data_IF_119098713547
#
_entry.id   IF_119098713547
#
_cell.length_a   1.000
_cell.length_b   1.000
_cell.length_c   1.000
_cell.angle_alpha   90.00
_cell.angle_beta   90.00
_cell.angle_gamma   90.00
#
_symmetry.space_group_name_H-M   'P 1'
#
loop_
_entity.id
_entity.type
_entity.pdbx_description
1 polymer ?
#
# COMPACT_ATOMS: atom_id res chain seq x y z
N UNK A 1 38.07 -17.17 -3.02
CA UNK A 1 37.38 -17.98 -2.32
C UNK A 1 36.41 -17.19 -1.46
N UNK A 2 36.67 -15.60 -1.26
CA UNK A 2 35.91 -14.96 -0.17
C UNK A 2 34.94 -14.14 -0.28
N UNK A 3 34.49 -13.96 -1.77
CA UNK A 3 33.51 -13.42 -2.11
C UNK A 3 32.07 -14.15 -2.83
N UNK A 4 32.45 -15.67 -2.60
CA UNK A 4 31.01 -16.67 -3.07
C UNK A 4 30.61 -16.99 -1.69
N UNK A 5 30.66 -17.13 -0.57
CA UNK A 5 30.10 -17.48 0.57
C UNK A 5 29.83 -16.08 0.76
N UNK A 6 30.02 -14.64 0.61
CA UNK A 6 29.37 -13.34 0.94
C UNK A 6 28.35 -13.27 0.16
N UNK A 7 27.88 -13.85 -0.77
CA UNK A 7 26.52 -13.57 -1.72
C UNK A 7 25.54 -14.80 -1.34
N UNK A 8 25.81 -15.94 -1.15
CA UNK A 8 25.16 -16.96 -0.43
C UNK A 8 24.38 -16.42 0.76
N UNK A 9 25.57 -16.04 2.14
CA UNK A 9 24.95 -15.60 2.78
C UNK A 9 23.77 -14.27 3.29
N UNK A 10 24.64 -13.43 2.33
CA UNK A 10 23.61 -12.29 1.90
C UNK A 10 21.92 -12.34 1.17
N UNK A 11 22.17 -13.59 0.53
CA UNK A 11 20.51 -14.03 -0.06
C UNK A 11 19.75 -15.14 1.26
N UNK A 12 20.68 -15.88 2.16
CA UNK A 12 19.87 -16.43 3.46
C UNK A 12 19.46 -15.32 4.34
N UNK A 13 20.17 -14.14 4.62
CA UNK A 13 20.06 -13.42 5.63
C UNK A 13 18.96 -12.30 5.01
N UNK A 14 18.19 -12.26 3.91
CA UNK A 14 17.65 -11.33 3.29
C UNK A 14 16.22 -12.37 3.17
N UNK A 15 16.15 -13.70 3.50
CA UNK A 15 15.22 -14.30 3.15
C UNK A 15 14.16 -14.34 4.68
N UNK A 16 13.13 -14.53 4.63
CA UNK A 16 11.99 -14.64 5.75
C UNK A 16 12.82 -15.73 7.10
N UNK A 17 12.52 -15.46 8.22
CA UNK A 17 12.94 -16.25 9.27
C UNK A 17 12.10 -16.40 10.27
N UNK A 18 12.11 -17.48 10.88
CA UNK A 18 10.91 -18.21 11.86
C UNK A 18 10.85 -17.05 13.12
N UNK A 19 9.57 -16.30 12.78
CA UNK A 19 8.89 -15.80 14.05
C UNK A 19 8.95 -16.30 15.71
N UNK A 20 9.11 -15.61 16.55
CA UNK A 20 8.66 -15.80 17.97
C UNK A 20 7.09 -15.51 17.25
N UNK A 21 5.98 -16.91 18.53
CA UNK A 21 4.77 -16.22 18.57
C UNK A 21 3.69 -16.28 16.72
N UNK A 22 4.40 -17.52 16.36
CA UNK A 22 3.26 -17.54 15.55
C UNK A 22 1.93 -18.35 15.75
N UNK A 23 2.28 -19.52 16.84
CA UNK A 23 0.79 -19.53 18.13
C UNK A 23 0.24 -18.46 18.50
N UNK A 24 0.37 -17.41 18.56
CA UNK A 24 -0.15 -16.21 19.08
C UNK A 24 -0.84 -15.62 17.93
N UNK A 25 -0.90 -15.74 16.53
CA UNK A 25 -1.15 -15.27 15.30
C UNK A 25 -0.26 -14.44 14.50
N UNK A 26 0.97 -14.41 14.92
CA UNK A 26 2.27 -14.18 13.80
C UNK A 26 2.88 -14.39 13.17
N UNK A 27 2.24 -14.42 11.75
CA UNK A 27 2.49 -15.99 10.86
C UNK A 27 2.77 -15.25 9.58
N UNK A 28 2.55 -13.79 9.19
CA UNK A 28 3.08 -13.58 8.02
C UNK A 28 4.91 -12.62 8.05
N UNK A 29 5.55 -13.42 7.75
CA UNK A 29 7.00 -12.87 7.58
C UNK A 29 7.47 -12.37 6.29
N UNK A 30 7.88 -11.07 5.75
CA UNK A 30 8.20 -10.27 4.84
C UNK A 30 9.54 -10.51 4.68
N UNK A 31 10.65 -11.11 5.41
CA UNK A 31 12.25 -11.04 5.27
C UNK A 31 12.58 -9.11 4.87
N UNK A 32 13.47 -9.20 4.19
CA UNK A 32 14.36 -8.01 4.27
C UNK A 32 14.36 -7.93 2.83
N UNK A 33 13.00 -6.75 2.27
CA UNK A 33 13.28 -6.78 0.87
C UNK A 33 14.23 -5.83 0.00
N UNK A 34 14.53 -5.04 0.95
CA UNK A 34 15.62 -3.95 0.45
C UNK A 34 16.84 -4.56 0.30
N UNK A 35 17.39 -5.26 0.77
CA UNK A 35 18.83 -6.00 1.19
C UNK A 35 18.97 -7.10 -0.50
N UNK A 36 17.26 -7.94 -0.27
CA UNK A 36 17.39 -8.76 -1.53
C UNK A 36 17.82 -8.20 -2.41
N UNK A 37 16.85 -7.16 -2.47
CA UNK A 37 16.93 -6.61 -4.09
C UNK A 37 18.21 -6.16 -4.21
N UNK A 38 18.81 -5.40 -3.36
CA UNK A 38 20.07 -4.41 -3.56
C UNK A 38 21.23 -5.68 -3.73
N UNK A 39 21.20 -6.92 -3.99
CA UNK A 39 21.79 -8.18 -4.38
C UNK A 39 22.24 -8.03 -5.80
N UNK A 40 23.57 -7.38 -6.15
CA UNK A 40 23.88 -7.49 -7.70
C UNK A 40 25.25 -7.81 -7.15
N UNK A 41 25.68 -8.91 -8.28
CA UNK A 41 27.36 -9.47 -8.48
C UNK A 41 27.37 -9.10 -9.82
N UNK A 42 28.06 -7.77 -10.35
CA UNK A 42 28.72 -7.34 -11.71
C UNK A 42 29.33 -8.38 -12.14
N UNK A 43 29.98 -9.15 -11.32
CA UNK A 43 31.57 -10.11 -11.90
C UNK A 43 30.78 -11.31 -12.57
N UNK A 44 29.65 -11.40 -12.19
CA UNK A 44 28.51 -13.23 -12.29
C UNK A 44 27.26 -12.65 -13.06
N UNK A 45 26.97 -11.67 -12.80
CA UNK A 45 25.85 -11.28 -14.05
C UNK A 45 24.78 -11.82 -13.08
N UNK A 46 24.65 -11.95 -11.67
CA UNK A 46 23.82 -12.55 -10.34
C UNK A 46 22.79 -11.64 -9.84
N UNK A 47 21.54 -11.23 -10.13
CA UNK A 47 21.27 -10.43 -9.49
C UNK A 47 20.09 -11.27 -7.96
N UNK A 48 19.58 -10.50 -7.10
CA UNK A 48 18.98 -10.89 -6.28
C UNK A 48 17.29 -11.15 -6.74
N UNK A 49 16.50 -11.82 -6.79
CA UNK A 49 15.02 -11.94 -6.75
C UNK A 49 14.04 -11.69 -5.38
N UNK A 50 13.02 -11.13 -4.81
CA UNK A 50 12.67 -11.59 -3.87
C UNK A 50 11.31 -11.97 -4.52
N UNK A 51 10.97 -13.06 -3.75
CA UNK A 51 9.76 -13.74 -4.09
C UNK A 51 8.62 -13.67 -2.65
N UNK A 52 7.16 -13.43 -2.75
CA UNK A 52 6.54 -13.58 -1.49
C UNK A 52 5.58 -15.14 -2.29
N UNK A 53 5.86 -15.75 -0.97
CA UNK A 53 5.16 -17.11 -1.29
C UNK A 53 4.04 -17.37 -0.17
N UNK A 54 2.87 -17.89 -0.61
CA UNK A 54 1.84 -17.82 0.40
C UNK A 54 1.62 -19.64 1.20
N UNK A 55 1.26 -20.09 1.60
CA UNK A 55 1.34 -21.39 2.54
C UNK A 55 0.02 -21.53 3.44
N UNK A 56 -0.82 -22.27 2.91
CA UNK A 56 -2.00 -22.71 3.58
C UNK A 56 -2.16 -23.93 4.12
N UNK A 57 -2.32 -24.02 5.01
CA UNK A 57 -2.41 -25.49 5.92
C UNK A 57 -3.80 -26.01 5.76
N UNK A 58 -3.85 -26.94 4.65
CA UNK A 58 -4.65 -27.91 4.85
C UNK A 58 -5.40 -28.79 6.01
N UNK A 59 -7.04 -28.18 6.41
CA UNK A 59 -7.21 -29.17 7.79
C UNK A 59 -7.00 -30.59 7.12
N UNK A 60 -6.66 -31.31 8.44
CA UNK A 60 -6.23 -33.00 8.52
C UNK A 60 -7.74 -33.52 8.29
N UNK A 61 -8.04 -34.85 7.69
CA UNK A 61 -9.07 -35.75 6.97
C UNK A 61 -9.27 -36.48 8.34
N UNK A 62 -8.45 -36.32 9.34
CA UNK A 62 -9.71 -36.82 10.58
C UNK A 62 -10.51 -36.26 11.44
N UNK A 63 -11.75 -36.74 11.68
CA UNK A 63 -13.27 -35.85 12.27
C UNK A 63 -12.74 -35.51 13.67
N UNK A 64 -11.72 -35.96 14.35
CA UNK A 64 -11.12 -35.52 15.31
C UNK A 64 -10.74 -34.71 15.17
N UNK A 65 -9.50 -34.47 14.80
CA UNK A 65 -8.68 -33.13 14.01
C UNK A 65 -8.86 -31.87 13.87
N UNK A 66 -9.82 -32.26 12.82
CA UNK A 66 -11.08 -30.96 12.32
C UNK A 66 -11.43 -30.49 13.24
N UNK A 67 -12.08 -31.51 14.37
CA UNK A 67 -12.72 -30.81 15.18
C UNK A 67 -12.00 -29.63 16.49
N UNK A 68 -10.55 -30.10 16.52
CA UNK A 68 -9.81 -29.52 17.12
C UNK A 68 -9.06 -28.44 16.57
N UNK A 69 -8.80 -28.60 14.96
CA UNK A 69 -8.29 -27.32 14.17
C UNK A 69 -9.34 -26.34 14.68
N UNK A 70 -10.59 -26.83 14.65
CA UNK A 70 -11.59 -25.84 14.66
C UNK A 70 -11.85 -25.14 16.28
N UNK A 71 -11.18 -25.82 17.16
CA UNK A 71 -11.57 -25.08 18.06
C UNK A 71 -9.82 -24.31 18.60
N UNK A 72 -8.58 -24.63 18.04
CA UNK A 72 -7.54 -24.07 17.95
C UNK A 72 -7.56 -22.46 17.17
N UNK A 73 -8.30 -22.68 16.59
CA UNK A 73 -8.97 -21.42 15.65
C UNK A 73 -10.02 -20.34 16.36
N UNK A 74 -9.97 -20.20 18.06
CA UNK A 74 -10.49 -19.47 18.72
C UNK A 74 -10.44 -17.54 18.67
N UNK A 75 -9.68 -17.89 17.61
CA UNK A 75 -9.37 -16.19 17.31
C UNK A 75 -10.31 -15.10 16.20
N UNK A 76 -11.38 -16.30 15.57
CA UNK A 76 -12.50 -15.38 14.93
C UNK A 76 -13.14 -14.12 15.38
N UNK A 77 -12.24 -12.94 15.42
CA UNK A 77 -12.85 -11.86 15.85
C UNK A 77 -13.06 -11.41 14.57
N UNK A 78 -13.95 -11.04 14.55
CA UNK A 78 -14.95 -10.40 12.99
C UNK A 78 -15.69 -12.08 12.39
N UNK A 79 -16.62 -12.06 12.74
CA UNK A 79 -17.63 -12.88 11.87
C UNK A 79 -18.47 -11.52 12.20
N UNK A 80 -18.31 -11.12 10.69
CA UNK A 80 -19.23 -9.98 10.12
C UNK A 80 -20.54 -11.14 9.84
N UNK A 81 -21.53 -11.57 10.72
CA UNK A 81 -22.75 -11.39 9.63
C UNK A 81 -23.11 -10.44 8.66
N UNK A 82 -23.80 -11.37 7.80
CA UNK A 82 -23.67 -10.47 6.03
C UNK A 82 -24.84 -9.42 5.95
N UNK A 83 -25.18 -8.81 7.07
CA UNK A 83 -25.80 -7.49 6.39
C UNK A 83 -25.38 -6.00 7.13
N UNK A 84 -23.90 -6.02 7.33
CA UNK A 84 -23.70 -4.50 7.47
C UNK A 84 -22.58 -4.31 6.03
N UNK A 85 -23.47 -3.70 5.78
CA UNK A 85 -22.85 -2.21 4.78
C UNK A 85 -21.35 -2.00 4.52
N UNK A 86 -20.99 -1.63 5.82
CA UNK A 86 -19.53 -2.07 6.31
C UNK A 86 -18.84 -2.64 5.69
N UNK A 87 -18.83 -3.55 5.57
CA UNK A 87 -17.55 -4.97 5.08
C UNK A 87 -17.88 -4.53 3.75
N UNK A 88 -18.75 -4.26 3.07
CA UNK A 88 -18.50 -4.14 1.44
C UNK A 88 -17.58 -2.46 1.16
N UNK A 89 -18.18 -1.26 2.04
CA UNK A 89 -17.35 -0.32 1.85
C UNK A 89 -15.94 -0.80 1.80
N UNK A 90 -15.84 -1.60 3.08
CA UNK A 90 -13.81 -2.04 3.59
C UNK A 90 -13.51 -3.18 1.88
N UNK A 91 -14.40 -3.54 1.71
CA UNK A 91 -14.13 -4.37 0.00
C UNK A 91 -13.58 -3.38 -0.75
N UNK A 92 -14.34 -2.12 -1.32
CA UNK A 92 -14.67 -1.29 -2.07
C UNK A 92 -13.03 -0.20 -1.71
N UNK A 93 -12.71 -0.29 -0.56
CA UNK A 93 -11.45 0.92 -0.49
C UNK A 93 -10.10 -0.24 -0.55
N UNK A 94 -10.30 -1.20 0.04
CA UNK A 94 -9.23 -2.11 -0.05
C UNK A 94 -8.84 -3.05 -1.57
N UNK A 95 -9.18 -3.06 -2.45
CA UNK A 95 -8.75 -4.01 -3.51
C UNK A 95 -7.78 -4.82 -2.98
N UNK A 96 -7.75 -5.80 -2.53
CA UNK A 96 -7.46 -7.12 -1.81
C UNK A 96 -8.37 -8.06 -2.13
N UNK A 97 -7.80 -9.52 -2.86
CA UNK A 97 -9.05 -10.85 -3.38
C UNK A 97 -9.19 -11.00 -1.39
N UNK A 98 -10.01 -11.17 -1.09
CA UNK A 98 -10.39 -11.88 0.20
C UNK A 98 -11.23 -12.98 -0.85
N UNK A 99 -10.45 -13.99 -0.21
CA UNK A 99 -10.57 -16.04 -1.34
C UNK A 99 -12.28 -15.92 -0.32
N UNK A 100 -13.61 -16.12 -1.04
CA UNK A 100 -15.01 -16.44 -0.20
C UNK A 100 -15.08 -18.54 0.69
N UNK A 101 -13.84 -18.43 1.06
CA UNK A 101 -14.00 -19.38 1.92
C UNK A 101 -13.03 -19.01 3.59
N UNK A 102 -14.00 -19.60 4.70
CA UNK A 102 -13.24 -19.66 5.67
C UNK A 102 -12.47 -20.51 6.12
N UNK A 103 -11.60 -21.13 5.68
CA UNK A 103 -10.72 -22.24 6.07
C UNK A 103 -9.24 -22.12 5.92
N UNK A 104 -9.08 -21.05 5.05
CA UNK A 104 -7.24 -20.86 5.10
C UNK A 104 -6.69 -19.70 5.62
N UNK A 105 -6.05 -20.57 6.62
CA UNK A 105 -4.90 -19.66 7.40
C UNK A 105 -3.78 -19.68 6.46
N UNK A 106 -3.86 -18.52 5.64
CA UNK A 106 -2.81 -18.09 4.79
C UNK A 106 -1.58 -17.79 5.52
N UNK A 107 -0.24 -18.53 5.59
CA UNK A 107 0.95 -17.92 6.12
C UNK A 107 1.63 -17.35 4.94
N UNK A 108 2.36 -16.10 4.83
CA UNK A 108 2.78 -15.49 3.68
C UNK A 108 4.25 -15.41 4.42
N UNK A 109 5.21 -15.97 3.43
CA UNK A 109 6.47 -16.15 3.51
C UNK A 109 7.54 -15.53 2.59
N UNK A 110 8.61 -14.43 2.48
CA UNK A 110 9.56 -14.58 1.81
C UNK A 110 10.90 -14.89 1.50
N UNK A 111 10.75 -15.47 0.41
CA UNK A 111 12.10 -15.82 -0.23
C UNK A 111 12.81 -15.39 -0.69
N UNK A 112 14.16 -14.95 -0.62
CA UNK A 112 15.10 -14.09 -1.51
C UNK A 112 15.87 -15.12 -2.61
N UNK A 113 15.87 -15.54 -3.50
CA UNK A 113 16.80 -16.28 -4.48
C UNK A 113 17.29 -15.29 -5.91
N UNK A 114 18.17 -16.40 -6.20
CA UNK A 114 19.09 -15.43 -7.19
C UNK A 114 18.05 -15.53 -8.45
N UNK A 115 18.01 -14.25 -8.93
CA UNK A 115 17.33 -13.92 -10.70
C UNK A 115 17.41 -15.01 -11.72
N UNK A 116 18.27 -16.17 -11.56
CA UNK A 116 18.69 -17.36 -12.04
C UNK A 116 17.79 -18.62 -11.99
N UNK A 117 16.41 -18.42 -10.94
CA UNK A 117 15.73 -19.01 -10.59
C UNK A 117 14.43 -19.13 -10.76
N UNK A 118 13.22 -19.65 -11.44
CA UNK A 118 12.28 -19.16 -11.83
C UNK A 118 11.18 -19.29 -10.84
N UNK A 119 9.87 -19.00 -10.73
CA UNK A 119 9.16 -19.01 -9.80
C UNK A 119 8.48 -20.38 -9.49
N UNK A 120 8.48 -21.53 -10.71
CA UNK A 120 8.77 -23.13 -10.48
C UNK A 120 9.85 -23.51 -9.77
N UNK A 121 10.67 -23.04 -9.94
CA UNK A 121 11.80 -23.57 -8.81
C UNK A 121 11.59 -23.42 -7.26
N UNK A 122 11.47 -22.21 -6.82
CA UNK A 122 11.26 -21.90 -5.90
C UNK A 122 9.57 -22.72 -4.94
N UNK A 123 8.88 -23.11 -6.05
CA UNK A 123 7.67 -23.79 -5.78
C UNK A 123 8.45 -25.23 -5.17
N UNK A 124 9.07 -25.85 -6.12
CA UNK A 124 9.84 -26.70 -5.84
C UNK A 124 11.13 -26.87 -4.88
N UNK A 125 11.51 -26.07 -4.18
CA UNK A 125 12.06 -26.06 -3.13
C UNK A 125 11.62 -25.63 -2.33
N UNK A 126 10.54 -25.02 -2.32
CA UNK A 126 9.52 -24.47 -0.82
C UNK A 126 9.07 -26.10 -0.96
N UNK A 127 8.48 -26.81 -1.56
CA UNK A 127 7.91 -27.83 -1.12
C UNK A 127 8.05 -28.81 -0.50
N UNK A 128 10.07 -29.30 -1.22
CA UNK A 128 10.93 -30.13 -1.02
C UNK A 128 10.61 -29.84 0.84
N UNK A 129 11.61 -28.72 1.44
CA UNK A 129 11.37 -28.34 2.27
C UNK A 129 10.79 -28.15 3.41
N UNK A 130 9.45 -27.86 3.23
CA UNK A 130 8.24 -28.22 4.20
C UNK A 130 7.38 -29.37 3.95
N UNK A 131 7.87 -30.37 3.06
CA UNK A 131 7.45 -31.58 2.93
C UNK A 131 8.45 -32.43 4.04
N UNK A 132 9.30 -31.82 3.75
CA UNK A 132 10.91 -32.83 4.63
C UNK A 132 11.08 -32.10 6.10
N UNK A 133 9.64 -31.35 6.34
CA UNK A 133 9.57 -30.43 8.27
C UNK A 133 8.47 -31.62 8.66
N UNK A 134 7.35 -31.70 7.82
CA UNK A 134 6.07 -32.10 8.17
C UNK A 134 6.46 -33.77 7.62
N UNK A 135 7.38 -33.99 7.74
CA UNK A 135 7.80 -36.04 7.14
C UNK A 135 7.21 -36.46 8.42
N UNK A 136 5.88 -37.29 8.44
CA UNK A 136 5.36 -38.13 10.05
C UNK A 136 4.49 -37.55 10.27
N UNK A 137 3.65 -36.43 10.33
CA UNK A 137 2.63 -35.64 10.85
C UNK A 137 1.48 -35.84 9.33
N UNK A 138 -0.27 -36.06 9.54
CA UNK A 138 -0.66 -35.48 8.97
C UNK A 138 -1.10 -34.40 8.08
N UNK A 139 0.02 -33.47 8.35
CA UNK A 139 -0.50 -32.02 7.83
C UNK A 139 -0.01 -32.03 6.17
N UNK A 140 -0.98 -31.53 5.60
CA UNK A 140 -0.63 -31.04 4.44
C UNK A 140 -0.55 -29.61 3.73
N UNK A 141 0.64 -28.88 3.40
CA UNK A 141 0.66 -27.73 3.44
C UNK A 141 0.38 -27.32 1.54
N UNK A 142 -0.26 -26.34 1.41
CA UNK A 142 -0.68 -26.08 -0.06
C UNK A 142 0.41 -24.81 -0.25
N UNK A 143 1.17 -24.63 -1.28
CA UNK A 143 2.25 -23.74 -1.43
C UNK A 143 1.42 -23.46 -2.90
N UNK A 144 1.64 -21.78 -2.60
CA UNK A 144 1.08 -20.98 -3.80
C UNK A 144 2.60 -19.88 -4.18
N UNK A 145 2.98 -19.81 -5.04
CA UNK A 145 4.25 -19.02 -5.77
C UNK A 145 3.33 -18.24 -6.99
N UNK A 146 3.29 -16.80 -6.54
CA UNK A 146 2.48 -16.11 -8.29
C UNK A 146 3.64 -15.36 -8.39
N UNK A 147 3.64 -15.36 -9.83
CA UNK A 147 5.08 -14.83 -10.37
C UNK A 147 4.81 -13.21 -10.45
N UNK A 148 3.84 -12.82 -10.15
CA UNK A 148 3.31 -11.19 -9.85
C UNK A 148 4.25 -10.95 -8.43
N UNK A 149 4.66 -12.14 -7.65
CA UNK A 149 4.58 -11.33 -6.34
C UNK A 149 6.50 -11.74 -6.36
N UNK A 150 7.10 -11.93 -7.50
CA UNK A 150 8.42 -12.34 -7.41
C UNK A 150 9.04 -10.86 -8.26
N UNK A 151 9.68 -10.17 -7.29
CA UNK A 151 10.44 -8.81 -8.18
C UNK A 151 12.18 -9.05 -8.43
N UNK A 152 12.72 -8.55 -9.27
CA UNK A 152 14.17 -8.38 -9.18
C UNK A 152 14.41 -6.93 -9.56
N UNK A 153 15.81 -6.48 -9.19
CA UNK A 153 16.20 -5.69 -9.10
C UNK A 153 16.78 -5.06 -10.89
N UNK A 154 16.40 -5.96 -11.61
CA UNK A 154 16.67 -5.83 -13.21
C UNK A 154 15.83 -4.30 -13.19
N UNK A 155 16.45 -3.03 -14.15
CA UNK A 155 15.67 -2.45 -14.24
C UNK A 155 14.52 -2.53 -14.91
N UNK A 156 13.94 -2.33 -14.72
CA UNK A 156 12.14 -3.04 -15.50
C UNK A 156 11.67 -1.42 -15.61
N UNK A 157 11.53 -1.54 -17.31
CA UNK A 157 10.73 -0.15 -17.63
C UNK A 157 9.76 0.28 -17.30
N UNK A 158 9.59 0.97 -16.41
CA UNK A 158 7.76 1.67 -15.70
C UNK A 158 7.02 1.13 -16.42
N UNK A 159 5.69 0.39 -15.78
CA UNK A 159 4.84 0.35 -16.33
C UNK A 159 3.69 1.09 -17.06
N UNK A 160 3.70 1.16 -18.29
CA UNK A 160 2.55 1.92 -19.44
C UNK A 160 1.05 2.77 -18.41
N UNK A 161 1.02 1.89 -17.07
CA UNK A 161 -0.29 2.13 -16.21
C UNK A 161 0.62 3.95 -15.35
N UNK A 162 1.70 3.74 -14.84
CA UNK A 162 2.50 4.55 -14.32
C UNK A 162 2.39 5.92 -15.35
N UNK A 163 3.09 5.96 -16.52
CA UNK A 163 2.98 6.72 -17.47
C UNK A 163 1.99 7.59 -18.06
N UNK A 164 0.54 6.47 -17.69
CA UNK A 164 -0.61 7.28 -18.28
C UNK A 164 -1.00 8.03 -16.70
N UNK A 165 -1.13 7.52 -15.69
CA UNK A 165 -1.33 8.27 -14.15
C UNK A 165 -0.64 9.28 -14.27
N UNK A 166 1.18 9.41 -14.60
CA UNK A 166 1.84 10.82 -14.57
C UNK A 166 1.06 11.64 -15.58
N UNK A 167 0.81 11.06 -16.74
CA UNK A 167 0.19 12.39 -16.97
C UNK A 167 -1.45 12.69 -17.33
N UNK A 168 -2.12 11.81 -16.41
CA UNK A 168 -3.30 12.69 -16.59
C UNK A 168 -3.34 13.09 -14.54
N UNK A 169 -2.45 13.39 -13.85
CA UNK A 169 -2.39 13.83 -12.87
C UNK A 169 -1.47 15.57 -13.49
N UNK A 170 -1.03 15.64 -14.12
CA UNK A 170 0.42 16.72 -15.07
C UNK A 170 -0.94 17.28 -15.89
N UNK A 171 -1.70 16.92 -16.59
CA UNK A 171 -2.48 17.67 -16.97
C UNK A 171 -3.56 18.30 -16.27
N UNK A 172 -4.59 17.67 -15.31
CA UNK A 172 -5.41 18.20 -13.97
C UNK A 172 -4.11 19.38 -13.57
N UNK A 173 -3.54 19.33 -13.33
CA UNK A 173 -2.23 20.31 -12.44
C UNK A 173 -2.10 21.71 -13.67
N UNK A 174 -2.08 21.28 -14.98
CA UNK A 174 -1.94 22.41 -15.98
C UNK A 174 -3.39 23.23 -16.21
N UNK A 175 -4.31 22.31 -16.20
CA UNK A 175 -5.62 22.98 -16.08
C UNK A 175 -6.08 23.74 -14.98
N UNK A 176 -5.73 23.03 -13.72
CA UNK A 176 -6.06 24.35 -13.24
C UNK A 176 -4.76 25.65 -12.64
N UNK A 177 -3.69 25.40 -13.57
CA UNK A 177 -3.32 26.85 -13.54
C UNK A 177 -3.56 27.79 -14.65
N UNK A 178 -3.80 27.22 -15.47
CA UNK A 178 -4.37 27.84 -16.62
C UNK A 178 -6.14 28.68 -16.37
N UNK A 179 -6.87 27.80 -15.37
CA UNK A 179 -8.08 28.36 -14.66
C UNK A 179 -7.65 29.41 -13.79
N UNK A 180 -6.64 29.25 -13.07
CA UNK A 180 -6.24 30.06 -12.20
C UNK A 180 -5.71 31.51 -12.79
N UNK A 181 -5.00 31.59 -13.55
CA UNK A 181 -4.76 32.39 -14.77
C UNK A 181 -5.62 33.19 -15.30
N UNK A 182 -6.33 32.33 -15.53
CA UNK A 182 -7.84 33.13 -16.35
C UNK A 182 -8.49 33.45 -15.41
N UNK A 183 -9.00 32.84 -14.02
CA UNK A 183 -9.72 33.78 -13.00
C UNK A 183 -8.99 35.17 -12.75
N UNK A 184 -7.28 35.23 -12.27
CA UNK A 184 -6.69 36.10 -11.88
C UNK A 184 -6.62 37.07 -13.51
N UNK A 185 -6.44 36.97 -14.64
CA UNK A 185 -6.42 37.55 -15.65
C UNK A 185 -8.23 38.68 -16.19
N UNK A 186 -9.03 37.72 -16.01
CA UNK A 186 -10.74 37.85 -16.38
C UNK A 186 -11.19 38.61 -15.32
N UNK A 187 -10.53 38.77 -13.99
CA UNK A 187 -11.90 39.05 -12.95
C UNK A 187 -11.81 40.71 -13.04
N UNK A 188 -11.62 41.52 -14.05
CA UNK A 188 -11.75 42.82 -14.18
C UNK A 188 -12.93 43.63 -14.96
N UNK A 189 -13.85 42.61 -14.91
CA UNK A 189 -15.39 42.69 -15.69
C UNK A 189 -16.67 42.50 -15.12
N UNK A 190 -16.75 41.08 -14.55
CA UNK A 190 -17.98 40.66 -13.81
C UNK A 190 -17.24 38.88 -13.04
N UNK A 191 -16.76 39.22 -11.95
CA UNK A 191 -16.93 37.47 -11.16
C UNK A 191 -18.44 37.58 -10.03
N UNK A 192 -18.64 36.29 -11.02
CA UNK A 192 -20.09 35.71 -10.30
C UNK A 192 -19.44 35.29 -8.30
N UNK A 193 -19.54 35.67 -7.35
CA UNK A 193 -19.16 35.11 -6.28
C UNK A 193 -19.06 33.96 -5.86
N UNK A 194 -20.66 33.28 -6.90
CA UNK A 194 -20.21 32.01 -6.43
C UNK A 194 -19.80 31.09 -7.14
N UNK A 195 -19.05 31.39 -8.00
CA UNK A 195 -18.19 30.23 -8.85
C UNK A 195 -16.75 30.45 -8.33
N UNK A 196 -16.57 31.49 -8.10
CA UNK A 196 -15.00 31.59 -7.62
C UNK A 196 -14.77 31.15 -6.36
N UNK A 197 -16.04 30.35 -5.31
CA UNK A 197 -16.09 29.44 -4.21
C UNK A 197 -15.63 28.54 -4.09
N UNK A 198 -16.46 27.39 -5.60
CA UNK A 198 -16.31 25.94 -6.04
C UNK A 198 -14.56 26.46 -6.62
N UNK A 199 -14.38 26.99 -7.53
CA UNK A 199 -12.76 27.09 -8.24
C UNK A 199 -12.03 26.74 -6.83
N UNK A 200 -12.01 27.15 -5.86
CA UNK A 200 -10.89 27.89 -4.91
C UNK A 200 -11.03 26.36 -4.00
N UNK A 201 -12.73 25.60 -3.60
CA UNK A 201 -12.55 24.79 -3.09
C UNK A 201 -12.49 23.56 -4.19
N UNK A 202 -12.24 23.15 -5.07
CA UNK A 202 -11.71 22.26 -5.94
C UNK A 202 -9.90 22.51 -6.14
N UNK A 203 -9.14 23.77 -6.16
CA UNK A 203 -8.10 24.05 -5.85
C UNK A 203 -7.18 23.14 -4.88
N UNK A 204 -7.99 23.23 -3.53
CA UNK A 204 -7.49 23.27 -1.94
C UNK A 204 -8.31 21.31 -2.18
N UNK A 205 -8.54 20.63 -2.61
CA UNK A 205 -9.19 19.44 -2.86
C UNK A 205 -7.88 18.40 -3.64
N UNK A 206 -7.30 19.24 -4.26
CA UNK A 206 -6.11 18.64 -5.32
C UNK A 206 -5.02 18.84 -4.74
N UNK A 207 -5.00 20.11 -3.85
CA UNK A 207 -3.74 20.26 -2.90
C UNK A 207 -3.97 19.46 -2.00
N UNK A 208 -4.56 18.90 -1.10
CA UNK A 208 -5.30 18.13 0.31
C UNK A 208 -4.14 16.79 0.00
N UNK A 209 -3.89 15.74 -1.19
CA UNK A 209 -2.98 14.59 -1.15
C UNK A 209 -1.70 15.44 -0.51
N UNK A 210 -0.70 16.47 -1.50
CA UNK A 210 0.36 17.19 -0.98
C UNK A 210 0.35 17.41 0.67
N UNK A 211 -0.83 18.17 1.03
CA UNK A 211 -0.84 18.54 2.57
C UNK A 211 -0.89 17.28 3.25
N UNK A 212 -1.74 16.44 3.05
CA UNK A 212 -1.69 15.53 4.00
C UNK A 212 -0.12 14.09 3.72
N UNK A 213 0.11 14.19 2.62
CA UNK A 213 1.69 13.71 2.50
C UNK A 213 2.93 14.33 3.37
N UNK A 214 2.80 15.69 3.41
CA UNK A 214 3.60 16.61 3.92
C UNK A 214 3.50 16.74 5.69
N UNK A 215 2.05 16.28 6.31
CA UNK A 215 1.39 15.73 7.40
C UNK A 215 2.12 14.31 8.09
N UNK A 216 2.07 13.25 6.73
CA UNK A 216 2.27 12.29 7.24
C UNK A 216 4.26 11.97 7.06
N UNK A 217 4.63 12.56 6.02
CA UNK A 217 6.27 12.53 6.44
C UNK A 217 6.63 13.06 7.74
N UNK A 218 6.21 14.44 8.29
CA UNK A 218 7.06 15.38 9.19
C UNK A 218 5.87 15.57 9.83
N UNK A 219 5.15 14.73 10.66
CA UNK A 219 3.83 15.29 11.46
C UNK A 219 4.30 16.65 12.25
N UNK A 220 5.42 17.05 12.98
CA UNK A 220 5.75 18.52 13.53
C UNK A 220 5.37 19.20 13.46
N UNK A 221 6.25 19.27 12.02
CA UNK A 221 6.73 20.56 10.62
C UNK A 221 5.49 20.64 9.85
N UNK A 222 5.13 19.20 9.56
CA UNK A 222 3.70 19.99 8.61
C UNK A 222 2.76 20.37 9.73
N UNK A 223 2.64 19.98 10.42
CA UNK A 223 1.29 20.93 11.41
C UNK A 223 1.67 22.14 11.71
N UNK A 224 2.99 22.71 12.35
CA UNK A 224 3.64 24.03 12.35
C UNK A 224 3.15 24.86 10.97
N UNK A 225 4.00 24.19 9.49
CA UNK A 225 3.44 25.02 8.56
C UNK A 225 1.68 25.25 8.02
N UNK A 226 0.86 24.44 8.25
CA UNK A 226 -0.17 23.98 8.06
C UNK A 226 -1.30 25.16 9.32
N UNK A 227 -0.85 25.57 9.99
CA UNK A 227 -1.42 26.23 11.50
C UNK A 227 -0.69 27.69 10.84
N UNK A 228 0.34 28.24 10.33
CA UNK A 228 0.77 29.27 9.45
C UNK A 228 0.15 29.66 8.84
N UNK A 229 0.03 28.82 7.53
CA UNK A 229 -0.83 29.46 6.50
C UNK A 229 -2.10 29.10 6.86
N UNK A 230 -2.79 28.55 7.70
CA UNK A 230 -4.08 28.93 8.45
C UNK A 230 -4.47 30.30 8.86
N UNK A 231 -3.80 30.76 9.72
CA UNK A 231 -3.33 31.75 10.28
C UNK A 231 -3.34 33.09 9.59
N UNK A 232 -2.24 33.25 8.70
CA UNK A 232 -2.30 34.15 7.74
C UNK A 232 -3.52 33.84 6.82
N UNK A 233 -3.87 33.29 6.20
CA UNK A 233 -5.40 33.47 4.94
C UNK A 233 -6.25 33.79 5.97
N UNK A 234 -6.46 33.69 7.37
CA UNK A 234 -7.46 34.32 8.13
C UNK A 234 -7.35 35.77 8.16
N UNK A 235 -5.92 36.05 8.53
CA UNK A 235 -5.04 37.84 8.79
C UNK A 235 -5.82 38.37 7.58
N UNK A 236 -5.59 37.63 6.34
CA UNK A 236 -5.31 38.23 5.41
C UNK A 236 -7.35 38.34 4.46
N UNK A 237 -8.06 37.30 5.26
CA UNK A 237 -9.35 37.58 4.94
C UNK A 237 -10.02 38.55 5.67
N UNK A 238 -9.49 38.81 7.12
CA UNK A 238 -10.24 39.79 7.70
C UNK A 238 -9.55 41.11 7.35
N UNK A 239 -8.36 41.11 6.77
CA UNK A 239 -7.70 42.44 6.73
C UNK A 239 -8.52 42.95 5.18
N UNK A 240 -8.76 42.23 4.41
CA UNK A 240 -9.51 42.91 3.31
C UNK A 240 -11.20 43.03 3.50
N UNK A 241 -11.73 42.23 4.15
CA UNK A 241 -13.06 42.82 4.86
C UNK A 241 -12.76 44.42 5.53
N UNK A 242 -12.25 44.07 5.96
CA UNK A 242 -11.93 45.49 6.50
C UNK A 242 -11.50 46.64 6.01
N UNK A 243 -10.61 46.73 4.94
CA UNK A 243 -10.52 47.72 4.46
C UNK A 243 -11.39 48.06 3.34
N UNK A 244 -11.59 46.78 2.84
CA UNK A 244 -12.61 47.05 1.61
C UNK A 244 -14.59 47.48 2.07
N UNK A 245 -14.68 47.34 3.51
CA UNK A 245 -15.79 47.50 4.29
C UNK A 245 -16.85 46.56 3.80
N UNK A 246 -16.82 45.30 3.56
CA UNK A 246 -17.91 44.57 2.98
C UNK A 246 -18.48 43.85 4.35
N UNK A 247 -19.55 43.78 3.92
CA UNK A 247 -20.57 43.09 4.89
C UNK A 247 -20.52 41.71 5.26
N UNK A 248 -20.26 41.34 6.43
CA UNK A 248 -20.20 39.80 6.44
C UNK A 248 -21.67 39.23 6.35
N UNK A 249 -22.67 40.02 5.71
CA UNK A 249 -23.50 39.13 5.61
C UNK A 249 -24.12 39.18 4.41
N UNK A 250 -24.24 38.12 3.23
CA UNK A 250 -24.67 38.28 2.00
C UNK A 250 -26.28 38.01 2.11
N UNK A 251 -27.05 39.20 2.12
CA UNK A 251 -28.28 38.91 1.64
C UNK A 251 -28.82 38.20 0.52
N UNK A 252 -29.13 37.15 0.56
CA UNK A 252 -30.02 36.27 -0.25
C UNK A 252 -31.28 37.01 -0.16
N UNK A 253 -31.77 37.44 -1.07
CA UNK A 253 -32.92 38.27 -1.20
C UNK A 253 -34.28 37.82 -0.72
N UNK A 254 -34.74 38.44 0.51
CA UNK A 254 -36.36 38.87 0.54
C UNK A 254 -36.56 40.40 0.22
N UNK A 255 -36.96 40.55 -1.09
CA UNK A 255 -37.92 41.58 -1.44
C UNK A 255 -37.15 42.69 -0.73
#
# INVERSE_FOLDING_TARGET
MGAENSLIISVYDSTAKLPSGILNGNVNQFGDFDKCIAINSKSRNIFGQYCLTSMEVQTPSSSYLAGLHKLIQSHYHFKSKLEDVSAVFFYFLHRQSVSLYPDDFGINWALCVPDACTPNDVELGLKKTVDDIFKGTEIKVRYEVDSAMCQTSKNTRLPVSTYIGISFFVTVILVELIATAYDYLACEKKCLTHTHHIGIDTQLFFASPFLILMLWSWPKRGALILLLLASISTIMRFYVTYTMRLSNYVHFGTS
#
